data_IF_191243122663
#
_entry.id   IF_191243122663
#
_cell.length_a   1.000
_cell.length_b   1.000
_cell.length_c   1.000
_cell.angle_alpha   90.00
_cell.angle_beta   90.00
_cell.angle_gamma   90.00
#
_symmetry.space_group_name_H-M   'P 1'
#
loop_
_entity.id
_entity.type
_entity.pdbx_description
1 polymer ?
#
# COMPACT_ATOMS: atom_id res chain seq x y z
N UNK A 1 16.43 -2.04 2.22
CA UNK A 1 15.60 -0.95 2.69
C UNK A 1 16.14 -0.99 4.25
N UNK A 2 16.13 -2.13 4.85
CA UNK A 2 17.36 -2.11 6.32
C UNK A 2 18.37 -1.69 6.10
N UNK A 3 19.42 -1.47 4.98
CA UNK A 3 20.50 -0.82 4.46
C UNK A 3 20.53 0.03 4.51
N UNK A 4 19.63 1.40 4.63
CA UNK A 4 19.13 2.38 3.91
C UNK A 4 18.21 3.18 5.41
N UNK A 5 18.29 2.33 6.20
CA UNK A 5 17.81 2.84 7.70
C UNK A 5 16.23 2.94 8.01
N UNK A 6 15.70 2.28 6.49
CA UNK A 6 13.92 2.16 6.60
C UNK A 6 13.62 0.99 6.51
N UNK A 7 13.59 0.23 7.45
CA UNK A 7 13.13 -0.93 8.00
C UNK A 7 11.45 -1.30 7.19
N UNK A 8 11.46 -1.93 6.68
CA UNK A 8 10.03 -2.23 6.11
C UNK A 8 9.23 -3.59 6.53
N UNK A 9 9.93 -4.30 7.59
CA UNK A 9 9.91 -5.24 8.33
C UNK A 9 8.35 -4.81 8.67
N UNK A 10 6.87 -5.90 8.88
CA UNK A 10 6.25 -5.57 9.93
C UNK A 10 6.19 -6.32 10.74
N UNK A 11 5.96 -5.46 11.70
CA UNK A 11 6.24 -5.82 13.15
C UNK A 11 4.54 -5.64 13.72
N UNK A 12 3.91 -6.80 14.14
CA UNK A 12 2.21 -6.74 13.94
C UNK A 12 2.21 -6.21 15.42
N UNK A 13 2.72 -6.72 16.62
CA UNK A 13 2.81 -5.91 17.72
C UNK A 13 2.96 -4.48 17.83
N UNK A 14 4.02 -3.81 17.01
CA UNK A 14 4.25 -2.61 16.90
C UNK A 14 2.99 -1.72 16.07
N UNK A 15 2.75 -1.96 15.52
CA UNK A 15 1.93 -1.62 14.35
C UNK A 15 0.65 -1.38 15.67
N UNK A 16 -0.17 -2.86 15.84
CA UNK A 16 -0.98 -2.49 16.91
C UNK A 16 -1.07 -1.94 17.85
N UNK A 17 -0.05 -1.86 18.94
CA UNK A 17 0.60 -0.48 19.29
C UNK A 17 0.20 0.71 18.97
N UNK A 18 0.92 1.08 18.09
CA UNK A 18 0.70 2.46 17.21
C UNK A 18 -0.96 2.87 17.09
N UNK A 19 -1.63 1.85 16.27
CA UNK A 19 -2.74 1.94 16.10
C UNK A 19 -3.79 2.27 17.38
N UNK A 20 -3.84 1.54 18.36
CA UNK A 20 -4.41 1.64 19.65
C UNK A 20 -4.07 3.09 20.34
N UNK A 21 -2.42 3.40 20.17
CA UNK A 21 -2.27 4.89 20.58
C UNK A 21 -3.36 5.87 19.82
N UNK A 22 -3.32 5.52 18.37
CA UNK A 22 -3.91 6.09 17.98
C UNK A 22 -5.81 6.53 18.27
N UNK A 23 -6.28 5.92 19.04
CA UNK A 23 -8.17 5.58 19.29
C UNK A 23 -8.25 4.78 18.44
N UNK A 24 -7.87 3.25 17.89
CA UNK A 24 -8.47 2.63 17.08
C UNK A 24 -8.33 1.45 17.94
N UNK A 25 -9.79 1.08 17.87
CA UNK A 25 -10.95 -0.22 18.77
C UNK A 25 -10.37 -1.43 17.61
N UNK A 26 -10.88 -2.69 18.18
CA UNK A 26 -11.10 -3.81 17.23
C UNK A 26 -10.03 -3.82 15.99
N UNK A 27 -8.61 -4.13 16.27
CA UNK A 27 -7.70 -4.14 15.44
C UNK A 27 -7.64 -5.89 14.92
N UNK A 28 -7.61 -5.97 13.33
CA UNK A 28 -7.72 -7.58 13.08
C UNK A 28 -6.28 -7.84 12.30
N UNK A 29 -5.33 -8.60 12.15
CA UNK A 29 -4.66 -9.08 11.52
C UNK A 29 -5.06 -9.99 10.79
N UNK A 30 -4.94 -9.62 9.39
CA UNK A 30 -5.33 -10.60 8.10
C UNK A 30 -4.13 -11.20 7.52
N UNK A 31 -3.52 -12.37 6.97
CA UNK A 31 -2.53 -12.39 5.86
C UNK A 31 -3.21 -13.57 5.08
N UNK A 32 -2.84 -12.69 3.90
CA UNK A 32 -3.55 -13.10 2.61
C UNK A 32 -2.72 -13.57 2.00
N UNK A 33 -2.16 -14.96 1.55
CA UNK A 33 -1.68 -15.32 0.52
C UNK A 33 -2.13 -15.17 -0.87
N UNK A 34 -1.46 -14.65 -1.67
CA UNK A 34 -1.76 -14.35 -2.91
C UNK A 34 -0.92 -14.88 -3.99
N UNK A 35 -1.01 -15.54 -4.65
CA UNK A 35 -0.28 -16.40 -6.03
C UNK A 35 -0.03 -15.00 -6.88
N UNK A 36 1.10 -15.81 -8.02
CA UNK A 36 1.30 -14.70 -9.20
C UNK A 36 0.67 -15.18 -10.53
N UNK A 37 0.71 -16.87 -10.04
CA UNK A 37 0.49 -17.65 -10.94
C UNK A 37 -0.60 -18.86 -10.41
N UNK A 38 -1.49 -19.21 -11.63
CA UNK A 38 -2.99 -20.03 -11.09
C UNK A 38 -2.29 -21.38 -11.10
N UNK A 39 -1.81 -21.52 -9.97
CA UNK A 39 -0.99 -23.00 -9.65
C UNK A 39 -1.86 -24.11 -8.82
N UNK A 40 -2.66 -23.02 -8.00
CA UNK A 40 -3.25 -24.03 -6.62
C UNK A 40 -4.94 -24.63 -7.52
N UNK A 41 -4.95 -25.65 -6.51
CA UNK A 41 -6.09 -26.22 -7.24
C UNK A 41 -7.53 -25.64 -6.38
N UNK A 42 -7.84 -24.97 -5.88
CA UNK A 42 -8.83 -23.92 -5.75
C UNK A 42 -9.06 -23.18 -6.53
N UNK A 43 -10.22 -22.59 -7.76
CA UNK A 43 -10.63 -22.18 -8.21
C UNK A 43 -10.55 -20.52 -7.77
N UNK A 44 -10.90 -20.50 -6.74
CA UNK A 44 -11.07 -18.87 -5.91
C UNK A 44 -9.31 -18.31 -6.14
N UNK A 45 -8.58 -19.12 -5.55
CA UNK A 45 -7.39 -18.86 -5.60
C UNK A 45 -6.64 -18.49 -6.99
N UNK A 46 -6.73 -19.47 -7.99
CA UNK A 46 -6.61 -19.13 -9.10
C UNK A 46 -7.39 -17.95 -10.31
N UNK A 47 -8.58 -17.40 -9.89
CA UNK A 47 -9.03 -16.37 -10.47
C UNK A 47 -8.49 -15.10 -9.71
N UNK A 48 -8.01 -15.21 -8.47
CA UNK A 48 -7.11 -14.08 -7.45
C UNK A 48 -6.01 -14.25 -8.05
N UNK A 49 -5.16 -15.18 -8.70
CA UNK A 49 -3.81 -15.18 -8.70
C UNK A 49 -3.72 -14.84 -10.30
N UNK A 50 -4.75 -15.15 -11.39
CA UNK A 50 -4.81 -14.23 -12.52
C UNK A 50 -4.66 -12.81 -12.85
N UNK A 51 -6.08 -12.18 -11.72
CA UNK A 51 -5.93 -10.82 -11.32
C UNK A 51 -5.11 -10.33 -11.14
N UNK A 52 -4.54 -10.72 -10.10
CA UNK A 52 -3.30 -10.06 -9.58
C UNK A 52 -2.18 -10.36 -10.18
N UNK A 53 -1.63 -11.13 -10.48
CA UNK A 53 -0.59 -11.77 -12.36
C UNK A 53 -0.95 -10.01 -12.84
N UNK A 54 -2.24 -9.93 -13.59
CA UNK A 54 -2.38 -9.11 -14.56
C UNK A 54 -2.06 -7.28 -14.15
N UNK A 55 -2.65 -7.18 -12.67
CA UNK A 55 -2.39 -6.18 -12.21
C UNK A 55 -0.81 -5.65 -11.80
N UNK A 56 -0.10 -6.73 -11.16
CA UNK A 56 1.33 -6.70 -11.13
C UNK A 56 2.46 -6.45 -12.03
N UNK A 57 1.61 -6.89 -13.76
CA UNK A 57 2.57 -7.39 -14.94
C UNK A 57 2.40 -5.75 -15.14
N UNK A 58 1.13 -4.42 -14.46
CA UNK A 58 2.02 -3.30 -15.50
C UNK A 58 1.83 -2.17 -14.17
N UNK A 59 2.39 -2.59 -12.82
CA UNK A 59 2.55 -1.94 -11.71
C UNK A 59 4.16 -2.20 -11.48
N UNK A 60 4.59 -3.35 -11.39
CA UNK A 60 6.05 -3.95 -11.34
C UNK A 60 7.37 -2.82 -11.51
N UNK A 61 7.15 -2.33 -13.20
CA UNK A 61 7.95 -1.07 -13.45
C UNK A 61 8.05 0.19 -12.42
N UNK A 62 6.71 0.31 -12.45
CA UNK A 62 6.49 1.20 -11.29
C UNK A 62 7.00 1.51 -9.98
N UNK A 63 6.38 0.04 -8.96
CA UNK A 63 7.13 -0.61 -8.38
C UNK A 63 8.62 -0.36 -7.99
N UNK A 64 9.15 -0.64 -8.84
CA UNK A 64 10.61 -0.79 -9.21
C UNK A 64 11.32 0.44 -8.95
N UNK A 65 11.37 1.29 -10.17
CA UNK A 65 11.77 2.50 -10.27
C UNK A 65 12.36 3.39 -8.84
N UNK A 66 11.50 3.24 -8.13
CA UNK A 66 11.82 4.19 -6.78
C UNK A 66 12.73 3.67 -6.01
N UNK A 67 12.52 2.28 -5.34
CA UNK A 67 13.30 1.45 -4.83
C UNK A 67 14.90 1.44 -5.15
N UNK A 68 14.85 0.73 -6.45
CA UNK A 68 16.11 0.38 -7.55
C UNK A 68 16.55 1.76 -7.82
N UNK A 69 15.88 2.72 -8.65
CA UNK A 69 16.42 3.82 -9.00
C UNK A 69 17.52 4.68 -7.99
N UNK A 70 16.58 5.07 -6.72
CA UNK A 70 16.96 5.80 -5.14
C UNK A 70 18.16 5.31 -4.36
N UNK A 71 17.80 3.92 -4.50
CA UNK A 71 18.47 3.10 -3.51
C UNK A 71 20.35 2.06 -3.98
N UNK A 72 19.90 1.80 -5.48
CA UNK A 72 20.50 0.83 -6.13
C UNK A 72 21.32 1.56 -6.91
N UNK A 73 21.27 2.14 -7.07
CA UNK A 73 21.80 3.90 -8.12
C UNK A 73 21.75 3.07 -9.55
N UNK A 74 21.06 2.05 -10.04
CA UNK A 74 20.35 1.30 -10.92
C UNK A 74 20.12 2.53 -12.39
N UNK A 75 20.18 2.23 -13.54
CA UNK A 75 19.87 2.82 -14.50
C UNK A 75 18.37 2.39 -14.85
N UNK A 76 17.16 3.41 -15.39
CA UNK A 76 16.39 2.16 -15.89
C UNK A 76 15.85 1.90 -16.90
N UNK A 77 16.98 1.74 -17.47
CA UNK A 77 17.55 0.16 -18.78
C UNK A 77 17.80 -0.77 -18.37
N UNK A 78 18.59 -0.92 -17.25
CA UNK A 78 18.33 -2.42 -16.63
C UNK A 78 17.24 -2.19 -15.32
N UNK A 79 16.64 -1.46 -14.21
CA UNK A 79 15.35 -1.72 -14.34
C UNK A 79 14.32 -2.26 -15.15
N UNK A 80 14.18 -1.74 -16.55
CA UNK A 80 13.18 -2.32 -17.22
C UNK A 80 13.79 -3.52 -17.91
N UNK A 81 14.67 -3.87 -18.22
CA UNK A 81 15.15 -5.12 -18.19
C UNK A 81 15.03 -6.27 -17.34
N UNK A 82 15.05 -5.94 -16.02
CA UNK A 82 14.72 -6.96 -14.80
C UNK A 82 13.59 -7.09 -14.70
N UNK A 83 12.50 -6.12 -14.64
CA UNK A 83 11.27 -6.18 -14.75
C UNK A 83 10.71 -7.04 -15.88
N UNK A 84 11.52 -7.03 -17.45
CA UNK A 84 10.63 -7.95 -18.56
C UNK A 84 11.13 -9.49 -18.29
N UNK A 85 12.64 -9.34 -17.79
CA UNK A 85 13.11 -10.87 -16.76
C UNK A 85 12.26 -11.63 -16.46
N UNK A 86 11.84 -10.59 -15.38
CA UNK A 86 10.61 -11.38 -13.94
C UNK A 86 9.60 -11.41 -14.38
N UNK A 87 8.48 -10.59 -15.59
CA UNK A 87 7.90 -11.01 -15.88
C UNK A 87 7.42 -12.76 -17.30
N UNK A 88 8.67 -12.90 -18.37
CA UNK A 88 8.96 -13.80 -18.65
C UNK A 88 9.08 -14.66 -17.62
N UNK A 89 9.61 -15.12 -16.79
CA UNK A 89 9.78 -16.26 -15.49
C UNK A 89 8.26 -16.20 -15.07
N UNK A 90 7.55 -15.25 -15.07
CA UNK A 90 5.81 -15.46 -14.14
C UNK A 90 5.24 -16.24 -15.37
N UNK A 91 5.51 -15.65 -16.72
CA UNK A 91 5.25 -16.18 -17.34
C UNK A 91 5.08 -17.61 -17.58
N UNK A 92 6.63 -18.17 -17.39
CA UNK A 92 6.80 -19.33 -17.51
C UNK A 92 6.06 -20.34 -16.89
N UNK A 93 5.25 -20.08 -15.58
CA UNK A 93 4.68 -21.42 -14.38
C UNK A 93 5.67 -22.14 -13.68
N UNK A 94 6.91 -21.79 -14.24
CA UNK A 94 7.91 -22.60 -13.68
C UNK A 94 8.15 -22.47 -12.48
N UNK A 95 7.81 -21.45 -11.90
CA UNK A 95 8.18 -20.62 -10.73
C UNK A 95 6.60 -20.52 -9.87
N UNK A 96 6.45 -21.68 -8.78
CA UNK A 96 4.84 -21.43 -7.62
C UNK A 96 5.44 -20.11 -6.77
N UNK A 97 4.92 -19.13 -7.51
CA UNK A 97 5.52 -17.70 -7.21
C UNK A 97 4.25 -17.13 -6.35
N UNK A 98 4.09 -16.41 -5.21
CA UNK A 98 3.52 -16.14 -4.12
C UNK A 98 4.21 -14.87 -3.14
N UNK A 99 3.09 -14.28 -3.01
CA UNK A 99 3.64 -13.04 -1.74
C UNK A 99 2.36 -13.22 -0.66
N UNK A 100 2.77 -12.77 0.28
CA UNK A 100 2.08 -12.13 1.83
C UNK A 100 1.43 -11.41 1.80
N UNK A 101 0.45 -10.71 1.66
CA UNK A 101 0.04 -9.39 2.08
C UNK A 101 -0.64 -9.27 3.78
N UNK A 102 0.06 -8.65 4.34
CA UNK A 102 -0.57 -7.97 5.62
C UNK A 102 -1.49 -7.00 5.46
N UNK A 103 -2.69 -7.33 5.84
CA UNK A 103 -3.43 -6.44 6.29
C UNK A 103 -4.49 -6.00 7.46
N UNK A 104 -4.21 -5.02 8.01
CA UNK A 104 -4.82 -4.85 9.66
C UNK A 104 -6.45 -4.06 8.91
N UNK A 105 -6.96 -4.88 9.38
CA UNK A 105 -8.55 -4.67 9.20
C UNK A 105 -9.10 -3.91 10.64
N UNK A 106 -9.69 -3.14 10.44
CA UNK A 106 -9.91 -1.89 11.67
C UNK A 106 -11.56 -1.12 11.36
N UNK A 107 -12.15 -1.79 12.09
CA UNK A 107 -13.79 -1.55 12.13
C UNK A 107 -14.16 -0.36 13.23
N UNK A 108 -13.55 0.23 13.98
CA UNK A 108 -13.73 1.43 15.16
C UNK A 108 -12.53 2.06 14.65
N UNK A 109 -13.10 3.91 14.86
CA UNK A 109 -12.36 4.34 15.74
C UNK A 109 -12.64 4.99 16.96
N UNK A 110 -12.42 5.15 17.79
CA UNK A 110 -12.91 5.78 19.38
C UNK A 110 -13.11 7.06 18.51
N UNK A 111 -13.84 8.32 18.90
CA UNK A 111 -13.74 9.18 18.78
C UNK A 111 -12.92 9.45 19.92
N UNK A 112 -12.11 10.58 19.65
CA UNK A 112 -11.21 10.72 20.69
C UNK A 112 -12.00 12.26 21.41
N UNK A 113 -12.72 11.89 22.46
CA UNK A 113 -13.34 13.07 23.18
C UNK A 113 -11.88 13.89 23.50
N UNK A 114 -12.28 15.37 22.81
CA UNK A 114 -11.52 16.63 22.47
C UNK A 114 -11.90 17.40 24.22
N UNK A 115 -10.91 16.58 24.88
CA UNK A 115 -10.55 17.07 25.62
C UNK A 115 -8.91 17.01 26.32
N UNK A 116 -8.16 18.12 26.33
CA UNK A 116 -6.77 18.19 27.04
C UNK A 116 -6.12 17.23 26.41
N UNK A 117 -4.61 17.67 25.45
CA UNK A 117 -3.23 17.49 25.28
C UNK A 117 -2.54 18.48 24.20
N UNK A 118 -3.26 20.41 24.29
CA UNK A 118 -2.23 21.13 23.93
C UNK A 118 -0.78 21.21 24.76
N UNK A 119 -0.16 20.93 24.39
CA UNK A 119 1.23 21.17 24.72
C UNK A 119 2.43 20.46 23.48
N UNK A 120 2.68 21.48 22.55
CA UNK A 120 3.75 21.28 22.06
C UNK A 120 3.98 20.73 20.65
N UNK A 121 3.23 20.79 19.80
CA UNK A 121 3.67 20.70 17.79
C UNK A 121 3.04 22.48 17.21
N UNK A 122 3.49 23.40 17.78
CA UNK A 122 3.06 24.40 17.36
C UNK A 122 3.54 25.17 16.02
N UNK A 123 4.72 24.84 15.17
CA UNK A 123 4.77 24.26 13.66
C UNK A 123 5.00 23.65 12.69
N UNK A 124 3.71 23.46 11.77
CA UNK A 124 4.25 23.67 10.77
C UNK A 124 2.95 23.10 9.60
N UNK A 125 2.25 23.42 10.28
CA UNK A 125 0.72 23.56 9.14
C UNK A 125 0.44 25.07 8.39
N UNK A 126 0.67 25.32 7.48
CA UNK A 126 0.22 26.90 7.04
C UNK A 126 -1.34 27.11 6.96
N UNK A 127 -1.77 28.11 6.93
CA UNK A 127 -3.49 27.93 7.05
C UNK A 127 -3.93 27.73 5.59
N UNK A 128 -5.38 27.40 5.48
CA UNK A 128 -5.75 26.98 3.68
C UNK A 128 -5.84 28.25 3.39
N UNK A 129 -5.95 28.50 2.40
CA UNK A 129 -6.41 29.11 1.26
C UNK A 129 -7.87 29.53 1.35
N UNK A 130 -8.33 30.84 1.99
CA UNK A 130 -9.69 31.29 1.47
C UNK A 130 -9.76 31.32 0.32
N UNK A 131 -10.42 30.28 -0.70
CA UNK A 131 -11.15 30.73 -2.04
C UNK A 131 -12.36 31.94 -1.60
N UNK A 132 -12.38 32.65 -2.71
CA UNK A 132 -13.46 33.98 -2.34
C UNK A 132 -14.84 33.55 -3.32
N UNK A 133 -15.82 33.87 -2.33
CA UNK A 133 -17.55 33.51 -2.86
C UNK A 133 -17.98 34.36 -3.98
N UNK A 134 -18.13 33.99 -5.40
CA UNK A 134 -18.69 34.35 -5.93
C UNK A 134 -19.69 33.46 -6.98
N UNK A 135 -21.16 33.62 -6.76
CA UNK A 135 -21.54 33.37 -8.02
C UNK A 135 -22.42 32.09 -7.83
N UNK A 136 -24.00 31.96 -7.60
CA UNK A 136 -25.17 31.09 -7.65
C UNK A 136 -25.34 30.99 -9.56
N UNK A 137 -25.84 29.90 -10.11
CA UNK A 137 -26.45 29.77 -10.56
C UNK A 137 -27.34 28.28 -10.91
N UNK A 138 -28.34 27.62 -11.64
CA UNK A 138 -29.80 27.38 -11.00
C UNK A 138 -30.25 26.07 -11.09
N UNK A 139 -31.39 25.79 -10.07
CA UNK A 139 -32.10 24.67 -10.12
C UNK A 139 -32.24 24.33 -11.80
N UNK A 140 -31.85 22.77 -12.19
CA UNK A 140 -32.73 21.91 -12.64
C UNK A 140 -33.07 20.63 -11.88
N UNK A 141 -33.98 20.36 -12.02
CA UNK A 141 -35.22 18.78 -11.64
C UNK A 141 -34.38 17.75 -12.86
N UNK A 142 -34.09 16.76 -12.33
CA UNK A 142 -33.91 15.44 -12.79
C UNK A 142 -33.66 14.28 -11.51
#
# INVERSE_FOLDING_TARGET
MDRHGRSMRVEPERTRRQLRTAGFSDIHDCSIRVGFTPWSEDRHERDVALWFGAGFSRAIKALSYGPMSLYLTMSIKDIDLLCEAVLDDLRTARYKAYCRIKALLITNRLEADHTSFFVGADRLIPPPLKTPVHGQPPMLNC
#
